data_IF_251902746783
#
_entry.id   IF_251902746783
#
_cell.length_a   1.000
_cell.length_b   1.000
_cell.length_c   1.000
_cell.angle_alpha   90.00
_cell.angle_beta   90.00
_cell.angle_gamma   90.00
#
_symmetry.space_group_name_H-M   'P 1'
#
loop_
_entity.id
_entity.type
_entity.pdbx_description
1 polymer ?
#
# COMPACT_ATOMS: atom_id res chain seq x y z
N UNK A 1 7.59 21.94 -1.77
CA UNK A 1 7.67 21.04 -0.85
C UNK A 1 6.81 19.32 -1.86
N UNK A 2 8.03 18.92 -2.62
CA UNK A 2 7.42 18.19 -3.69
C UNK A 2 7.03 16.65 -2.67
N UNK A 3 5.56 16.65 -2.62
CA UNK A 3 5.55 15.11 -1.81
C UNK A 3 5.29 14.03 -3.13
N UNK A 4 6.16 12.98 -2.17
CA UNK A 4 6.79 11.79 -3.59
C UNK A 4 5.70 11.05 -4.62
N UNK A 5 4.37 11.53 -4.08
CA UNK A 5 3.56 11.51 -5.09
C UNK A 5 3.54 12.35 -6.48
N UNK A 6 4.17 13.50 -6.19
CA UNK A 6 4.73 14.32 -7.74
C UNK A 6 5.21 13.24 -8.28
N UNK A 7 6.68 12.89 -7.62
CA UNK A 7 8.13 12.20 -8.56
C UNK A 7 6.78 11.20 -9.59
N UNK A 8 5.95 10.32 -9.14
CA UNK A 8 5.52 9.11 -9.72
C UNK A 8 4.89 9.75 -11.28
N UNK A 9 3.83 11.36 -10.89
CA UNK A 9 3.56 11.86 -11.81
C UNK A 9 4.37 12.74 -13.01
N UNK A 10 5.29 13.25 -12.39
CA UNK A 10 6.67 13.68 -12.66
C UNK A 10 7.56 13.24 -14.02
N UNK A 11 7.42 12.14 -13.36
CA UNK A 11 8.14 10.85 -14.58
C UNK A 11 7.36 10.16 -15.09
N UNK A 12 6.10 9.80 -14.65
CA UNK A 12 5.49 8.91 -15.52
C UNK A 12 5.45 7.98 -15.00
N UNK A 13 5.94 7.45 -14.95
CA UNK A 13 5.98 5.59 -13.91
C UNK A 13 6.49 5.87 -12.33
N UNK A 14 5.97 4.59 -11.85
CA UNK A 14 6.02 4.21 -10.22
C UNK A 14 4.65 3.39 -10.23
N UNK A 15 4.88 3.35 -8.65
CA UNK A 15 4.03 2.32 -8.20
C UNK A 15 2.51 2.44 -8.26
N UNK A 16 2.25 3.78 -8.21
CA UNK A 16 0.90 4.37 -7.92
C UNK A 16 0.21 3.91 -9.80
N UNK A 17 0.93 4.30 -10.61
CA UNK A 17 0.70 4.97 -11.99
C UNK A 17 0.45 3.29 -12.44
N UNK A 18 1.52 2.29 -11.91
CA UNK A 18 1.20 0.73 -12.23
C UNK A 18 0.04 0.38 -11.87
N UNK A 19 -0.01 0.68 -10.38
CA UNK A 19 -1.54 0.01 -9.88
C UNK A 19 -2.73 0.67 -10.38
N UNK A 20 -2.91 2.21 -11.16
CA UNK A 20 -3.63 3.00 -11.77
C UNK A 20 -3.60 1.45 -13.29
N UNK A 21 -2.91 1.17 -13.71
CA UNK A 21 -3.26 0.46 -15.02
C UNK A 21 -3.33 -1.01 -15.02
N UNK A 22 -2.51 -1.64 -14.02
CA UNK A 22 -3.12 -2.99 -14.00
C UNK A 22 -4.99 -3.24 -13.43
N UNK A 23 -5.00 -2.30 -12.53
CA UNK A 23 -5.58 -2.54 -11.68
C UNK A 23 -5.60 -3.41 -10.37
N UNK A 24 -4.58 -3.77 -10.09
CA UNK A 24 -3.86 -4.16 -9.05
C UNK A 24 -3.39 -3.63 -8.04
N UNK A 25 -3.01 -4.06 -7.09
CA UNK A 25 -2.61 -3.85 -5.50
C UNK A 25 -1.17 -3.68 -6.42
N UNK A 26 -0.08 -3.08 -6.18
CA UNK A 26 1.51 -3.04 -6.01
C UNK A 26 1.90 -3.21 -4.77
N UNK A 27 3.05 -3.77 -4.55
CA UNK A 27 4.18 -3.99 -3.23
C UNK A 27 5.25 -4.09 -3.78
N UNK A 28 6.06 -3.29 -3.25
CA UNK A 28 7.46 -3.37 -3.82
C UNK A 28 8.14 -2.95 -2.58
N UNK A 29 9.29 -3.44 -2.26
CA UNK A 29 10.36 -3.02 -1.18
C UNK A 29 11.31 -2.60 -2.12
N UNK A 30 12.38 -1.65 -1.90
CA UNK A 30 13.79 -0.58 -2.29
C UNK A 30 13.92 -1.36 -3.39
N UNK A 31 14.54 -2.58 -3.34
CA UNK A 31 15.16 -3.66 -4.24
C UNK A 31 14.23 -3.63 -5.35
N UNK A 32 13.05 -4.18 -5.22
CA UNK A 32 12.09 -3.75 -5.97
C UNK A 32 11.41 -2.99 -6.98
N UNK A 33 11.55 -1.84 -6.38
CA UNK A 33 11.29 -0.67 -6.94
C UNK A 33 12.43 -0.07 -7.32
N UNK A 34 13.60 -0.21 -7.50
CA UNK A 34 14.88 0.02 -8.47
C UNK A 34 15.08 -0.34 -9.76
N UNK A 35 14.55 -1.66 -9.75
CA UNK A 35 14.11 -3.03 -10.69
C UNK A 35 13.31 -2.24 -11.78
N UNK A 36 12.32 -2.44 -11.35
CA UNK A 36 10.89 -1.53 -11.99
C UNK A 36 10.61 -0.31 -11.95
N UNK A 37 11.00 0.72 -11.21
CA UNK A 37 10.68 1.85 -11.78
C UNK A 37 12.21 3.08 -10.85
N UNK A 38 13.09 2.80 -11.53
CA UNK A 38 14.43 3.03 -11.16
C UNK A 38 14.33 4.71 -10.80
N UNK A 39 14.07 5.40 -11.38
CA UNK A 39 13.98 6.90 -11.27
C UNK A 39 12.86 7.09 -10.55
N UNK A 40 12.11 6.83 -10.28
CA UNK A 40 11.10 6.84 -8.99
C UNK A 40 11.78 6.56 -7.66
N UNK A 41 12.27 5.23 -7.73
CA UNK A 41 12.94 4.64 -6.28
C UNK A 41 14.72 5.54 -6.15
N UNK A 42 15.03 6.35 -7.10
CA UNK A 42 16.45 7.09 -6.61
C UNK A 42 15.93 8.18 -5.85
N UNK A 43 14.53 8.96 -6.55
CA UNK A 43 14.09 10.17 -5.80
C UNK A 43 13.31 9.60 -4.39
N UNK A 44 12.47 8.65 -4.18
CA UNK A 44 11.85 8.16 -2.84
C UNK A 44 13.16 7.71 -1.90
N UNK A 45 14.29 7.16 -2.38
CA UNK A 45 15.43 6.99 -1.61
C UNK A 45 15.71 8.68 -0.88
N UNK A 46 15.90 9.87 -1.69
CA UNK A 46 15.98 11.23 -0.98
C UNK A 46 15.11 11.31 0.15
N UNK A 47 13.73 10.91 0.34
CA UNK A 47 13.20 10.77 0.84
C UNK A 47 13.06 9.94 2.26
N UNK A 48 13.86 9.23 1.73
CA UNK A 48 14.35 7.97 3.43
C UNK A 48 13.10 6.56 3.59
N UNK A 49 12.21 7.14 1.93
CA UNK A 49 11.29 5.70 2.29
C UNK A 49 11.94 4.61 1.45
N UNK A 50 11.85 2.98 2.05
CA UNK A 50 12.16 1.83 2.04
C UNK A 50 11.33 0.96 1.52
N UNK A 51 10.07 1.15 1.68
CA UNK A 51 8.66 0.41 0.77
C UNK A 51 7.72 0.96 0.51
N UNK A 52 6.81 0.45 -0.64
CA UNK A 52 5.90 1.22 -1.20
C UNK A 52 4.26 -0.03 -1.46
N UNK A 53 3.66 0.91 -1.08
CA UNK A 53 2.48 -0.03 -1.60
C UNK A 53 1.27 1.19 -1.77
N UNK A 54 0.71 0.54 -3.77
CA UNK A 54 -0.31 1.38 -4.07
C UNK A 54 -1.17 0.58 -3.96
N UNK A 55 -2.44 0.71 -3.70
CA UNK A 55 -3.63 0.33 -4.17
C UNK A 55 -4.76 0.89 -4.69
N UNK A 56 -4.99 0.49 -5.67
CA UNK A 56 -6.29 0.91 -6.65
C UNK A 56 -7.38 1.22 -5.87
N UNK A 57 -8.25 1.99 -6.19
CA UNK A 57 -9.81 2.44 -5.85
C UNK A 57 -10.81 2.32 -6.68
N UNK A 58 -11.57 1.44 -6.74
CA UNK A 58 -12.11 1.23 -7.98
C UNK A 58 -14.17 1.28 -7.56
N UNK A 59 -14.82 2.26 -8.24
CA UNK A 59 -15.91 2.03 -8.17
C UNK A 59 -16.74 1.84 -9.52
N UNK A 60 -17.55 0.55 -8.80
CA UNK A 60 -18.67 0.03 -10.15
C UNK A 60 -17.16 -0.79 -10.83
N UNK A 61 -16.37 -1.53 -10.63
CA UNK A 61 -15.42 -1.91 -11.21
C UNK A 61 -14.33 -0.62 -12.44
N UNK A 62 -14.93 0.73 -12.15
CA UNK A 62 -14.21 1.59 -12.69
C UNK A 62 -13.12 2.08 -11.79
N UNK A 63 -11.48 2.78 -11.99
CA UNK A 63 -10.81 2.92 -11.77
C UNK A 63 -10.84 4.43 -11.50
N UNK A 64 -11.16 4.52 -10.02
CA UNK A 64 -11.29 6.07 -9.73
C UNK A 64 -10.38 7.13 -8.67
N UNK A 65 -9.11 6.18 -8.25
CA UNK A 65 -8.01 6.65 -7.55
C UNK A 65 -7.35 5.86 -7.24
N UNK A 66 -5.80 5.94 -6.85
CA UNK A 66 -5.21 5.21 -6.19
C UNK A 66 -4.71 5.63 -4.84
N UNK A 67 -4.67 4.75 -3.49
CA UNK A 67 -3.77 4.77 -2.11
C UNK A 67 -2.88 4.68 -2.67
N UNK A 68 -1.38 5.73 -2.52
CA UNK A 68 -0.07 5.39 -2.04
C UNK A 68 0.12 5.20 -0.14
N UNK A 69 0.79 3.78 0.34
CA UNK A 69 1.54 4.19 1.54
C UNK A 69 3.02 4.01 1.18
N UNK A 70 3.72 4.76 1.91
CA UNK A 70 4.83 4.75 1.75
C UNK A 70 5.50 4.30 3.25
N UNK A 71 6.44 3.58 3.52
CA UNK A 71 6.91 3.41 4.71
C UNK A 71 8.73 3.83 4.97
N UNK A 72 9.50 3.97 6.34
CA UNK A 72 10.73 3.52 5.88
C UNK A 72 11.53 2.94 6.59
N UNK A 73 10.33 1.38 6.81
CA UNK A 73 10.76 0.15 7.04
C UNK A 73 11.00 -0.69 6.00
N UNK A 74 11.99 -1.35 5.80
CA UNK A 74 12.11 -2.02 4.48
C UNK A 74 10.98 -3.13 3.77
N UNK A 75 10.36 -3.93 4.96
CA UNK A 75 9.10 -4.50 4.84
C UNK A 75 8.18 -4.12 5.81
N UNK A 76 7.74 -2.78 5.26
CA UNK A 76 6.81 -2.27 6.27
C UNK A 76 5.01 -2.36 5.85
N UNK A 77 4.79 -3.49 4.44
CA UNK A 77 3.80 -3.97 4.21
C UNK A 77 3.98 -5.61 3.96
N UNK A 78 3.88 -6.05 4.65
CA UNK A 78 4.12 -7.78 4.52
C UNK A 78 2.67 -8.62 4.40
N UNK A 79 2.75 -9.46 3.62
CA UNK A 79 1.88 -10.77 3.90
C UNK A 79 0.98 -10.85 4.86
N UNK A 80 2.15 -11.13 6.44
CA UNK A 80 1.16 -11.63 7.53
C UNK A 80 0.13 -10.39 8.29
N UNK A 81 0.17 -9.57 7.65
CA UNK A 81 -0.76 -8.44 8.09
C UNK A 81 -2.02 -8.92 7.62
N UNK A 82 -2.21 -9.05 6.56
CA UNK A 82 -3.74 -9.36 5.15
C UNK A 82 -3.91 -10.91 6.19
N UNK A 83 -2.73 -11.97 6.21
CA UNK A 83 -2.98 -13.18 6.50
C UNK A 83 -4.12 -13.83 7.41
N UNK A 84 -4.36 -12.90 8.32
CA UNK A 84 -4.83 -13.08 9.54
C UNK A 84 -6.31 -12.62 9.68
N UNK A 85 -6.61 -11.31 9.00
CA UNK A 85 -7.91 -10.72 8.62
C UNK A 85 -8.71 -11.43 7.65
N UNK A 86 -8.08 -12.20 6.62
CA UNK A 86 -8.46 -13.55 5.84
C UNK A 86 -8.80 -14.46 6.40
N UNK A 87 -7.76 -14.99 7.43
CA UNK A 87 -8.32 -16.31 8.01
C UNK A 87 -9.53 -16.07 9.00
N UNK A 88 -10.05 -14.74 9.61
CA UNK A 88 -10.80 -14.09 10.31
C UNK A 88 -12.14 -13.79 10.03
N UNK A 89 -12.18 -13.43 8.54
CA UNK A 89 -13.11 -12.74 8.22
C UNK A 89 -13.70 -13.34 6.67
N UNK A 90 -13.26 -14.83 6.48
CA UNK A 90 -13.38 -15.24 5.11
C UNK A 90 -13.20 -14.41 3.62
N UNK A 91 -12.68 -13.47 3.89
CA UNK A 91 -12.38 -12.58 2.55
C UNK A 91 -10.94 -13.13 1.87
N UNK A 92 -11.25 -12.57 1.04
CA UNK A 92 -9.78 -12.71 -0.22
C UNK A 92 -8.71 -11.72 0.45
N UNK A 93 -7.39 -11.86 0.09
CA UNK A 93 -5.87 -11.04 0.71
C UNK A 93 -6.53 -9.78 -0.17
N UNK A 94 -7.05 -9.51 -0.55
CA UNK A 94 -7.44 -7.82 -1.64
C UNK A 94 -8.49 -7.62 -0.64
N UNK A 95 -9.93 -8.10 -0.72
CA UNK A 95 -10.83 -7.73 0.49
C UNK A 95 -10.16 -7.52 1.96
N UNK A 96 -9.32 -8.54 2.44
CA UNK A 96 -8.73 -8.20 3.67
C UNK A 96 -7.95 -6.76 4.18
N UNK A 97 -7.25 -6.54 3.14
CA UNK A 97 -6.53 -5.20 2.64
C UNK A 97 -7.14 -4.09 2.14
N UNK A 98 -8.41 -3.95 1.36
CA UNK A 98 -9.05 -2.98 1.63
C UNK A 98 -9.93 -2.39 2.55
N UNK A 99 -10.26 -3.49 3.53
CA UNK A 99 -10.67 -3.06 4.91
C UNK A 99 -9.58 -2.23 5.50
N UNK A 100 -8.47 -2.84 5.93
CA UNK A 100 -7.40 -2.16 6.71
C UNK A 100 -6.86 -0.87 6.09
N UNK A 101 -6.85 -0.75 4.95
CA UNK A 101 -6.90 0.88 4.02
C UNK A 101 -8.00 1.38 4.42
N UNK A 102 -9.59 0.96 4.50
CA UNK A 102 -10.23 1.78 4.87
C UNK A 102 -10.26 2.55 6.34
N UNK A 103 -10.41 1.83 7.17
CA UNK A 103 -9.95 1.50 8.22
C UNK A 103 -8.86 2.49 9.15
N UNK A 104 -7.80 2.32 8.11
CA UNK A 104 -6.66 3.01 8.53
C UNK A 104 -6.96 4.61 8.10
N UNK A 105 -7.25 4.85 6.88
CA UNK A 105 -8.16 6.34 6.07
C UNK A 105 -8.79 6.80 7.01
N UNK A 106 -9.97 5.96 7.70
CA UNK A 106 -10.98 6.80 8.58
C UNK A 106 -10.07 6.58 9.89
N UNK A 107 -9.25 6.35 10.28
CA UNK A 107 -8.61 6.77 11.34
C UNK A 107 -7.63 7.83 11.11
N UNK A 108 -6.72 7.76 10.27
CA UNK A 108 -5.70 8.58 9.92
C UNK A 108 -4.43 8.37 11.19
N UNK A 109 -4.19 6.49 10.80
CA UNK A 109 -3.25 6.03 11.40
C UNK A 109 -2.76 4.93 10.71
N UNK A 110 -1.43 4.69 11.18
CA UNK A 110 -0.76 3.87 10.58
C UNK A 110 -1.23 2.45 9.92
N UNK A 111 -1.18 1.93 9.09
CA UNK A 111 -1.72 0.48 8.50
C UNK A 111 -1.26 -0.71 9.51
N UNK A 112 -0.21 -0.28 9.46
CA UNK A 112 0.50 -1.36 11.05
C UNK A 112 -0.49 -1.72 12.13
N UNK A 113 -0.61 0.14 12.66
CA UNK A 113 -1.43 -0.37 13.97
C UNK A 113 -2.69 -1.28 14.20
N UNK A 114 -3.26 -0.59 12.32
CA UNK A 114 -5.05 -1.04 12.34
C UNK A 114 -4.82 -2.43 12.58
N UNK A 115 -3.64 -3.01 11.41
CA UNK A 115 -3.34 -4.70 11.53
C UNK A 115 -3.12 -5.08 12.78
N UNK A 116 -2.47 -4.35 13.80
CA UNK A 116 -2.23 -4.82 15.02
C UNK A 116 -3.45 -5.01 16.23
N UNK A 117 -4.14 -3.63 15.74
CA UNK A 117 -5.61 -3.66 16.42
C UNK A 117 -6.81 -4.51 16.34
N UNK A 118 -7.04 -5.20 15.10
CA UNK A 118 -7.61 -5.77 14.13
C UNK A 118 -7.52 -7.25 15.05
N UNK A 119 -6.28 -7.73 15.01
CA UNK A 119 -5.58 -8.37 14.67
C UNK A 119 -6.01 -8.97 16.55
N UNK A 120 -5.33 -8.21 17.38
CA UNK A 120 -5.78 -7.99 18.44
C UNK A 120 -7.57 -8.30 19.08
N UNK A 121 -8.39 -7.48 18.06
CA UNK A 121 -9.87 -7.96 18.68
C UNK A 121 -10.68 -9.63 18.27
N UNK A 122 -9.78 -9.94 16.81
CA UNK A 122 -10.14 -11.18 16.60
C UNK A 122 -9.18 -12.43 17.28
N UNK A 123 -8.50 -12.42 18.14
CA UNK A 123 -7.72 -12.63 19.42
C UNK A 123 -8.73 -12.56 20.21
N UNK A 124 -9.93 -12.06 20.87
CA UNK A 124 -10.52 -11.95 21.62
C UNK A 124 -11.75 -12.36 21.92
N UNK A 125 -11.93 -13.04 20.47
CA UNK A 125 -13.35 -13.41 20.36
C UNK A 125 -13.20 -14.90 20.09
#
# INVERSE_FOLDING_TARGET
>A
MVTIDHVQYGVGDGPCLEAARTQTMIRADMDAAAEQWPVFADRAREFGILSYLSAPILLDDEYLSALNLYSREAHGFGDTDQGVLMAARNVSADQAFELLVAESMRRNIKLRVVAEEMLAELRTR
#
